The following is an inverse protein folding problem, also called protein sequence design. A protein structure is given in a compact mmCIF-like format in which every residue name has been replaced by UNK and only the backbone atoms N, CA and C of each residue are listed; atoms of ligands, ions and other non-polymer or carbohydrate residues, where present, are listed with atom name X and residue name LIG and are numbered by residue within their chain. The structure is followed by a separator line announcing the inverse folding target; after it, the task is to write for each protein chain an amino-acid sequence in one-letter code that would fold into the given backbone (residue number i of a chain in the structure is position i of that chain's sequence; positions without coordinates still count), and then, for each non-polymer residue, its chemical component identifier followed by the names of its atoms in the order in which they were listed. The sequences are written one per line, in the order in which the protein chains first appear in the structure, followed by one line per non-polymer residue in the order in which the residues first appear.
data_IF_013617409753
#
_entry.id   IF_013617409753
#
_cell.length_a   1.000
_cell.length_b   1.000
_cell.length_c   1.000
_cell.angle_alpha   90.00
_cell.angle_beta   90.00
_cell.angle_gamma   90.00
#
_symmetry.space_group_name_H-M   'P 1'
#
loop_
_entity.id
_entity.type
_entity.pdbx_description
1 polymer ?
#
# COMPACT_ATOMS: atom_id res chain seq x y z
N UNK A 1 -2.37 -13.04 -25.14
CA UNK A 1 -1.96 -12.17 -23.84
C UNK A 1 -1.19 -11.08 -24.56
N UNK A 2 -0.91 -10.36 -24.79
CA UNK A 2 1.11 -9.24 -25.68
C UNK A 2 1.41 -9.24 -24.06
N UNK A 3 2.58 -10.04 -23.51
CA UNK A 3 3.19 -9.64 -22.60
C UNK A 3 4.14 -8.10 -22.71
N UNK A 4 3.54 -7.68 -21.35
CA UNK A 4 3.93 -6.29 -20.72
C UNK A 4 5.30 -6.45 -20.93
N UNK A 5 6.30 -5.18 -21.27
CA UNK A 5 7.64 -5.13 -22.03
C UNK A 5 7.73 -3.72 -21.46
N UNK A 6 7.04 -3.08 -21.39
CA UNK A 6 7.07 -1.58 -21.00
C UNK A 6 6.46 -0.74 -20.10
N UNK A 7 6.53 -0.01 -19.00
CA UNK A 7 5.96 0.53 -18.21
C UNK A 7 6.06 1.37 -17.89
N UNK A 8 5.18 2.43 -17.81
CA UNK A 8 5.33 4.02 -17.35
C UNK A 8 4.43 4.31 -15.79
N UNK A 9 5.83 4.29 -15.12
CA UNK A 9 5.59 4.54 -13.96
C UNK A 9 4.97 6.31 -13.67
N UNK A 10 3.84 6.23 -12.50
CA UNK A 10 3.46 7.43 -11.93
C UNK A 10 3.61 7.88 -10.46
N UNK A 11 4.41 9.01 -10.51
CA UNK A 11 5.07 9.07 -9.61
C UNK A 11 4.92 9.92 -8.70
N UNK A 12 4.21 10.00 -7.67
CA UNK A 12 3.81 10.81 -6.39
C UNK A 12 4.46 12.03 -6.03
N UNK A 13 4.18 13.56 -6.74
CA UNK A 13 5.27 14.17 -6.48
C UNK A 13 5.37 14.85 -5.51
N UNK A 14 4.91 14.82 -3.72
CA UNK A 14 5.41 14.97 -2.84
C UNK A 14 4.85 13.88 -2.06
N UNK A 15 5.62 13.64 -0.50
CA UNK A 15 5.03 12.63 0.46
C UNK A 15 4.62 13.20 1.30
N UNK A 16 3.42 12.74 2.22
CA UNK A 16 2.51 13.33 2.59
C UNK A 16 2.78 12.37 4.17
N UNK A 17 3.15 13.07 5.11
CA UNK A 17 3.18 12.43 6.47
C UNK A 17 1.53 12.69 7.36
N UNK A 18 0.98 11.47 7.81
CA UNK A 18 0.19 11.07 9.07
C UNK A 18 0.23 10.71 10.45
N UNK A 19 -0.35 11.42 11.02
CA UNK A 19 -0.48 10.74 12.44
C UNK A 19 -1.52 10.80 13.03
N UNK A 20 -2.67 9.38 12.93
CA UNK A 20 -3.67 9.34 13.65
C UNK A 20 -3.96 8.72 14.67
N UNK A 21 -4.60 8.86 15.94
CA UNK A 21 -5.01 7.78 16.69
C UNK A 21 -6.76 7.49 16.68
N UNK A 22 -6.89 6.02 16.84
CA UNK A 22 -8.36 5.36 16.57
C UNK A 22 -8.47 6.03 18.65
N UNK A 23 -9.65 7.48 18.68
CA UNK A 23 -10.27 7.19 19.94
C UNK A 23 -11.23 6.37 20.05
N UNK A 24 -11.72 5.11 20.16
CA UNK A 24 -12.31 4.25 20.27
C UNK A 24 -13.36 3.94 19.13
N UNK A 25 -12.95 2.61 18.54
CA UNK A 25 -13.59 2.20 18.03
C UNK A 25 -14.33 2.56 16.41
N UNK A 26 -13.21 2.55 15.30
CA UNK A 26 -13.82 3.27 14.09
C UNK A 26 -12.22 2.93 12.86
N UNK A 27 -12.68 2.11 12.23
CA UNK A 27 -11.62 2.00 10.90
C UNK A 27 -10.93 3.68 10.17
N UNK A 28 -9.37 3.43 10.10
CA UNK A 28 -9.04 4.70 9.51
C UNK A 28 -9.01 4.72 8.06
N UNK A 29 -9.74 5.41 7.11
CA UNK A 29 -9.38 5.89 5.64
C UNK A 29 -8.46 6.83 5.65
N UNK A 30 -7.46 6.62 4.93
CA UNK A 30 -6.34 7.40 4.65
C UNK A 30 -6.75 7.59 3.60
N UNK A 31 -6.59 9.33 3.32
CA UNK A 31 -6.83 10.49 2.31
C UNK A 31 -5.14 10.62 1.82
N UNK A 32 -4.84 9.88 0.48
CA UNK A 32 -3.69 9.71 0.13
C UNK A 32 -3.49 10.03 -1.64
N UNK A 33 -3.37 10.87 -1.94
CA UNK A 33 -2.68 11.39 -3.13
C UNK A 33 -4.15 12.15 -4.39
N UNK A 34 -4.17 12.94 -4.29
CA UNK A 34 -4.76 13.39 -5.67
C UNK A 34 -3.26 14.31 -6.04
N UNK A 35 -2.45 14.02 -7.11
CA UNK A 35 -1.89 14.11 -8.35
C UNK A 35 -2.95 16.12 -9.06
N UNK A 36 -2.02 17.06 -8.36
CA UNK A 36 -2.40 18.23 -8.89
C UNK A 36 -3.95 18.66 -9.20
N UNK A 37 -5.05 19.10 -8.06
CA UNK A 37 -5.94 20.49 -8.41
C UNK A 37 -6.21 20.39 -6.41
N UNK A 38 -6.36 21.44 -5.82
CA UNK A 38 -7.37 21.64 -5.06
C UNK A 38 -8.81 22.04 -5.60
N UNK A 39 -9.36 20.59 -4.85
CA UNK A 39 -10.38 20.03 -5.43
C UNK A 39 -11.02 19.75 -3.74
N UNK A 40 -11.66 20.73 -3.32
CA UNK A 40 -12.73 20.46 -1.85
C UNK A 40 -13.69 19.82 -2.58
N UNK A 41 -14.09 18.49 -2.82
CA UNK A 41 -15.40 17.39 -3.29
C UNK A 41 -15.62 16.43 -3.05
N UNK A 42 -15.87 16.18 -2.11
CA UNK A 42 -16.62 14.75 -0.33
C UNK A 42 -16.75 13.97 -1.74
N UNK A 43 -15.96 12.76 -1.39
CA UNK A 43 -16.19 11.36 -1.27
C UNK A 43 -15.29 10.50 -0.77
N UNK A 44 -14.31 10.71 0.67
CA UNK A 44 -14.58 9.61 1.38
C UNK A 44 -14.87 9.94 3.01
N UNK A 45 -15.80 10.48 2.70
CA UNK A 45 -16.24 10.63 3.93
C UNK A 45 -17.07 9.76 5.34
N UNK A 46 -15.66 9.29 5.92
CA UNK A 46 -15.81 8.32 7.19
C UNK A 46 -14.84 9.60 8.00
N UNK A 47 -15.37 10.59 8.32
CA UNK A 47 -15.22 11.37 9.36
C UNK A 47 -15.52 10.35 10.54
N UNK A 48 -14.14 9.57 10.94
CA UNK A 48 -14.38 8.23 12.12
C UNK A 48 -13.64 9.06 13.13
N UNK A 49 -14.06 9.67 14.34
CA UNK A 49 -13.57 10.03 15.79
C UNK A 49 -12.51 9.85 16.10
N UNK A 50 -11.37 9.71 15.47
CA UNK A 50 -10.07 9.56 15.93
C UNK A 50 -9.80 11.26 15.89
N UNK A 51 -8.37 11.57 17.07
CA UNK A 51 -7.70 12.63 17.04
C UNK A 51 -6.80 12.55 15.65
N UNK A 52 -7.55 12.95 14.64
CA UNK A 52 -6.49 13.27 13.51
C UNK A 52 -5.46 14.35 14.06
N UNK A 53 -4.25 14.48 13.90
CA UNK A 53 -3.66 15.40 13.65
C UNK A 53 -3.09 15.90 12.16
N UNK A 54 -4.60 16.40 11.95
CA UNK A 54 -4.35 17.39 10.37
C UNK A 54 -3.04 18.23 10.31
N UNK A 55 -2.29 18.68 11.12
CA UNK A 55 -1.17 19.98 11.12
C UNK A 55 -0.08 18.81 11.19
N UNK A 56 -0.19 17.39 11.20
CA UNK A 56 1.42 16.55 11.17
C UNK A 56 1.94 16.97 10.03
N UNK A 57 1.24 16.81 9.02
CA UNK A 57 1.52 16.73 7.60
C UNK A 57 3.09 18.29 7.52
N UNK A 58 2.25 19.59 8.06
CA UNK A 58 2.24 20.95 7.69
C UNK A 58 3.75 20.97 9.00
N UNK A 59 3.93 19.91 10.05
CA UNK A 59 4.69 20.55 11.08
C UNK A 59 5.92 19.63 10.19
N UNK A 60 5.46 18.79 9.86
CA UNK A 60 7.05 18.06 9.11
C UNK A 60 7.59 18.92 7.96
N UNK A 61 6.67 19.33 7.24
CA UNK A 61 7.02 19.83 5.94
C UNK A 61 7.46 21.71 6.96
N UNK A 62 7.19 21.83 7.51
CA UNK A 62 7.95 23.32 8.45
C UNK A 62 9.27 23.02 8.64
N UNK A 63 9.27 22.22 9.74
CA UNK A 63 10.46 21.50 10.23
C UNK A 63 11.69 20.67 9.10
N UNK A 64 11.61 20.18 8.52
CA UNK A 64 11.89 18.98 7.66
C UNK A 64 12.15 19.30 6.06
N UNK A 65 10.73 20.18 5.60
CA UNK A 65 10.53 20.20 4.19
C UNK A 65 10.27 18.86 3.78
N UNK A 66 10.89 18.69 2.28
CA UNK A 66 10.89 17.96 1.39
C UNK A 66 12.07 16.72 1.73
N UNK A 67 11.43 15.41 2.46
CA UNK A 67 12.24 14.23 2.56
C UNK A 67 12.96 13.71 0.92
N UNK A 68 12.46 14.06 0.02
CA UNK A 68 12.21 12.81 -1.13
C UNK A 68 11.67 11.45 -1.10
N UNK A 69 10.62 10.96 0.10
CA UNK A 69 10.88 9.88 0.46
C UNK A 69 9.86 9.20 -0.61
N UNK A 70 9.12 9.74 -1.48
CA UNK A 70 8.35 9.32 -2.26
C UNK A 70 8.95 8.73 -3.75
N UNK A 71 10.23 10.08 -4.08
CA UNK A 71 10.92 10.02 -5.28
C UNK A 71 11.97 8.78 -5.30
N UNK A 72 12.60 8.45 -3.74
CA UNK A 72 13.19 7.81 -3.42
C UNK A 72 12.97 6.05 -3.80
N UNK A 73 11.74 6.12 -3.13
CA UNK A 73 10.94 4.42 -3.56
C UNK A 73 10.51 4.34 -4.63
N UNK A 74 10.23 5.56 -5.18
CA UNK A 74 9.86 5.35 -6.94
C UNK A 74 10.81 4.92 -7.46
N UNK A 75 11.95 5.65 -7.38
CA UNK A 75 13.27 4.91 -8.61
C UNK A 75 13.70 4.04 -7.45
N UNK A 76 13.80 3.16 -6.53
CA UNK A 76 13.78 1.78 -6.46
C UNK A 76 12.94 1.07 -6.66
N UNK A 77 11.30 1.19 -6.55
CA UNK A 77 10.89 0.45 -7.86
C UNK A 77 11.30 0.36 -9.08
N UNK A 78 11.24 1.39 -9.85
CA UNK A 78 12.08 1.35 -11.02
C UNK A 78 12.67 0.72 -11.50
N UNK A 79 13.88 0.75 -10.29
CA UNK A 79 15.45 -0.43 -10.75
C UNK A 79 15.05 -1.28 -10.38
N UNK A 80 14.41 -1.89 -9.49
CA UNK A 80 13.76 -3.36 -9.78
C UNK A 80 13.22 -3.67 -10.93
N UNK A 81 12.15 -2.45 -11.34
CA UNK A 81 11.42 -3.05 -12.92
C UNK A 81 12.50 -2.92 -13.93
N UNK A 82 13.65 -2.56 -13.66
CA UNK A 82 14.72 -2.20 -14.87
C UNK A 82 15.52 -3.50 -14.64
N UNK A 83 15.52 -4.14 -13.49
CA UNK A 83 16.74 -5.51 -12.71
C UNK A 83 15.75 -6.24 -13.45
N UNK A 84 14.12 -6.45 -13.90
CA UNK A 84 13.74 -7.51 -13.92
C UNK A 84 13.41 -7.50 -15.71
N UNK A 85 14.03 -6.56 -16.62
CA UNK A 85 14.13 -6.46 -17.59
C UNK A 85 13.15 -5.54 -18.49
N UNK A 86 12.35 -5.06 -17.81
CA UNK A 86 11.40 -3.80 -17.95
C UNK A 86 12.12 -2.73 -18.84
N UNK A 87 11.38 -2.22 -20.09
CA UNK A 87 11.61 -0.73 -20.41
C UNK A 87 10.52 0.07 -19.49
N UNK A 88 11.31 1.08 -18.58
CA UNK A 88 10.33 1.84 -17.79
C UNK A 88 10.96 3.65 -17.53
N UNK A 89 9.48 3.97 -17.63
CA UNK A 89 9.82 5.66 -17.84
C UNK A 89 8.75 6.14 -17.10
N UNK A 90 9.14 7.39 -16.67
CA UNK A 90 8.31 7.97 -15.94
C UNK A 90 7.30 8.89 -16.42
N UNK A 91 6.02 9.00 -16.06
CA UNK A 91 4.92 9.94 -16.32
C UNK A 91 4.28 10.46 -15.27
N UNK A 92 3.59 11.66 -16.19
CA UNK A 92 2.74 12.48 -15.13
C UNK A 92 1.57 12.21 -15.59
N UNK A 93 0.25 12.04 -14.91
CA UNK A 93 -1.02 12.00 -15.38
C UNK A 93 -2.19 13.33 -14.82
N UNK A 94 -1.29 14.12 -15.40
CA UNK A 94 -2.31 15.59 -15.21
C UNK A 94 -1.95 15.88 -16.55
N UNK A 95 -2.24 15.52 -17.54
CA UNK A 95 -2.50 15.95 -18.61
C UNK A 95 -4.07 15.70 -19.35
N UNK A 96 -4.93 16.33 -19.88
CA UNK A 96 -6.34 15.72 -20.44
C UNK A 96 -6.03 14.86 -21.04
N UNK A 97 -5.08 14.36 -22.08
CA UNK A 97 -5.25 13.02 -22.66
C UNK A 97 -4.91 11.52 -21.82
N UNK A 98 -4.32 12.15 -20.53
CA UNK A 98 -4.10 11.27 -19.86
C UNK A 98 -5.32 10.26 -18.96
N UNK A 99 -5.17 9.07 -18.44
CA UNK A 99 -5.81 8.69 -17.78
C UNK A 99 -5.45 8.98 -16.78
N UNK A 100 -7.09 9.06 -15.37
CA UNK A 100 -7.16 9.74 -14.51
C UNK A 100 -7.27 8.22 -13.53
N UNK A 101 -6.69 8.39 -11.83
CA UNK A 101 -6.89 7.29 -10.90
C UNK A 101 -8.30 8.16 -10.47
N UNK A 102 -9.12 6.80 -10.66
CA UNK A 102 -10.42 7.39 -9.53
C UNK A 102 -10.45 6.10 -8.53
N UNK A 103 -11.62 6.12 -7.98
CA UNK A 103 -12.06 5.20 -6.59
C UNK A 103 -12.95 4.83 -7.25
N UNK A 104 -13.61 3.57 -7.03
CA UNK A 104 -14.59 3.45 -6.64
C UNK A 104 -15.48 2.80 -5.89
N UNK A 105 -16.93 3.21 -5.49
CA UNK A 105 -17.81 2.92 -4.60
C UNK A 105 -17.34 2.29 -3.38
N UNK A 106 -16.35 0.87 -3.66
CA UNK A 106 -16.26 -0.08 -2.97
C UNK A 106 -14.45 -0.16 -2.27
N UNK A 107 -14.03 1.39 -2.72
CA UNK A 107 -12.63 1.52 -2.70
C UNK A 107 -11.73 0.94 -2.85
N UNK A 108 -12.09 0.67 -4.75
CA UNK A 108 -10.61 -0.07 -5.43
C UNK A 108 -10.29 0.92 -6.05
N UNK A 109 -9.60 0.98 -6.69
CA UNK A 109 -8.61 2.13 -7.22
C UNK A 109 -8.82 1.56 -8.85
N UNK A 110 -9.25 2.69 -9.75
CA UNK A 110 -9.31 2.14 -11.24
C UNK A 110 -8.81 3.85 -12.38
N UNK A 111 -8.10 3.24 -12.49
CA UNK A 111 -7.72 4.47 -14.42
C UNK A 111 -8.84 4.50 -15.02
N UNK A 112 -9.56 5.81 -15.19
CA UNK A 112 -10.24 6.15 -16.33
C UNK A 112 -10.62 7.13 -16.94
N UNK A 113 -10.53 7.34 -18.36
CA UNK A 113 -10.09 8.36 -19.42
C UNK A 113 -9.65 7.57 -20.40
N UNK A 114 -8.62 8.66 -21.82
CA UNK A 114 -8.03 8.15 -22.27
C UNK A 114 -7.35 6.83 -22.11
N UNK A 115 -6.75 6.18 -23.15
CA UNK A 115 -6.21 4.66 -23.61
C UNK A 115 -4.59 5.60 -23.27
N UNK A 116 -3.96 4.76 -22.71
CA UNK A 116 -2.59 5.58 -22.93
C UNK A 116 -1.86 4.36 -23.61
N UNK A 117 -1.26 4.75 -24.83
CA UNK A 117 -0.44 4.03 -26.08
C UNK A 117 1.16 4.17 -25.53
N UNK A 118 1.59 4.89 -24.47
CA UNK A 118 2.97 5.46 -24.21
C UNK A 118 3.84 4.07 -23.73
N UNK A 119 3.06 3.12 -23.19
CA UNK A 119 3.51 1.76 -22.70
C UNK A 119 2.56 0.49 -22.79
N UNK A 120 2.98 -0.66 -22.87
CA UNK A 120 1.87 -1.60 -22.26
C UNK A 120 1.19 -1.64 -20.85
N UNK A 121 1.90 -0.98 -19.77
CA UNK A 121 1.13 -1.10 -18.54
C UNK A 121 1.48 0.50 -18.12
N UNK A 122 0.63 0.98 -17.07
CA UNK A 122 0.56 1.77 -15.99
C UNK A 122 0.89 1.54 -14.82
N UNK A 123 2.01 2.02 -13.95
CA UNK A 123 2.19 1.44 -12.42
C UNK A 123 1.74 2.76 -11.90
N UNK A 124 0.74 2.55 -11.30
CA UNK A 124 0.59 3.63 -9.99
C UNK A 124 1.01 3.24 -8.48
N UNK A 125 1.57 4.29 -8.23
CA UNK A 125 2.15 3.86 -6.50
C UNK A 125 1.32 5.20 -5.73
N UNK A 126 1.01 4.56 -4.62
CA UNK A 126 0.20 5.34 -3.37
C UNK A 126 0.83 5.38 -1.73
N UNK A 127 1.45 6.05 -1.74
CA UNK A 127 1.85 6.26 -0.10
C UNK A 127 1.31 5.88 0.91
N UNK A 128 1.22 5.24 2.24
CA UNK A 128 0.67 6.16 2.96
C UNK A 128 1.77 6.24 4.22
N UNK A 129 2.16 7.31 4.73
CA UNK A 129 3.38 7.24 5.71
C UNK A 129 3.26 7.97 6.86
N UNK A 130 3.31 7.34 7.64
CA UNK A 130 3.13 7.65 9.30
C UNK A 130 3.18 6.99 10.47
N UNK A 131 2.12 7.67 11.36
CA UNK A 131 2.00 6.90 12.39
C UNK A 131 0.27 6.77 13.40
N UNK A 132 0.47 5.66 12.96
CA UNK A 132 -0.90 5.03 14.04
C UNK A 132 -0.84 4.84 15.34
N UNK A 133 -2.04 5.10 16.37
CA UNK A 133 -2.43 4.43 17.82
C UNK A 133 -3.94 4.09 17.50
N UNK A 134 -3.85 2.32 17.86
CA UNK A 134 -5.31 1.96 17.59
C UNK A 134 -6.42 2.40 19.01
N UNK A 135 -5.54 3.08 19.91
CA UNK A 135 -6.33 3.59 21.33
C UNK A 135 -5.75 4.59 21.82
N UNK A 136 -6.33 5.31 22.57
CA UNK A 136 -5.93 5.98 23.59
C UNK A 136 -4.81 5.80 24.80
N UNK A 137 -4.80 4.36 24.95
CA UNK A 137 -3.16 3.92 25.44
C UNK A 137 -2.09 3.25 24.56
N UNK A 138 -2.68 3.11 23.34
CA UNK A 138 -1.59 2.51 22.21
C UNK A 138 -0.26 3.20 21.71
N UNK A 139 0.50 2.88 21.69
CA UNK A 139 1.54 3.15 21.41
C UNK A 139 1.41 4.39 19.82
N UNK A 140 1.71 5.15 19.39
CA UNK A 140 2.07 5.42 17.70
C UNK A 140 3.43 4.67 17.10
N UNK A 141 2.40 3.79 16.96
CA UNK A 141 3.66 2.73 16.04
C UNK A 141 3.52 3.32 14.21
N UNK A 142 4.66 3.05 13.55
CA UNK A 142 4.96 3.16 12.25
C UNK A 142 3.26 2.64 11.79
N UNK A 143 2.93 3.32 10.68
CA UNK A 143 1.66 3.04 9.70
C UNK A 143 2.63 3.31 8.32
N UNK A 144 3.00 2.50 7.60
CA UNK A 144 3.32 2.53 6.37
C UNK A 144 3.20 1.24 5.64
N UNK A 145 3.24 1.91 4.16
CA UNK A 145 2.34 1.28 3.06
C UNK A 145 2.63 1.47 1.77
N UNK A 146 2.46 0.76 1.28
CA UNK A 146 2.36 1.08 -0.56
C UNK A 146 1.13 0.23 -1.10
N UNK A 147 0.33 0.98 -1.63
CA UNK A 147 -0.62 0.33 -2.68
C UNK A 147 -0.07 0.46 -3.87
N UNK A 148 0.29 -0.81 -4.82
CA UNK A 148 0.82 -0.58 -5.79
C UNK A 148 0.00 -0.92 -7.14
N UNK A 149 -0.38 -0.46 -8.21
CA UNK A 149 -1.36 -1.26 -9.06
C UNK A 149 -0.82 -1.24 -10.16
N UNK A 150 -0.76 -1.91 -11.46
CA UNK A 150 -0.48 -1.89 -12.80
C UNK A 150 -1.69 -1.87 -13.60
N UNK A 151 -1.97 -1.28 -14.61
CA UNK A 151 -2.97 -1.17 -15.49
C UNK A 151 -2.64 -1.66 -17.09
N UNK A 152 -3.39 -2.51 -17.62
CA UNK A 152 -2.98 -2.51 -18.86
C UNK A 152 -2.90 -0.93 -19.91
N UNK A 153 -1.98 -0.46 -20.86
CA UNK A 153 -2.35 0.81 -21.41
C UNK A 153 -3.42 1.06 -22.40
N UNK A 154 -3.32 0.08 -23.04
CA UNK A 154 -4.77 -0.31 -24.44
C UNK A 154 -5.97 -0.51 -23.25
N UNK A 155 -6.53 -1.13 -22.50
CA UNK A 155 -7.55 -1.35 -21.75
C UNK A 155 -8.15 -0.67 -20.12
N UNK A 156 -6.61 -0.09 -19.49
CA UNK A 156 -6.81 0.14 -18.39
C UNK A 156 -7.22 -0.46 -17.79
N UNK A 157 -7.86 -2.02 -17.75
CA UNK A 157 -7.65 -2.86 -16.82
C UNK A 157 -6.84 -2.99 -15.83
N UNK A 158 -6.94 -3.47 -14.74
CA UNK A 158 -6.39 -3.93 -13.45
C UNK A 158 -5.14 -5.26 -14.10
N UNK A 159 -4.46 -5.51 -14.21
CA UNK A 159 -3.13 -6.61 -14.52
C UNK A 159 -2.60 -7.63 -13.00
N UNK A 160 -2.19 -6.71 -12.12
CA UNK A 160 -1.60 -6.53 -10.47
C UNK A 160 -2.27 -5.70 -10.11
N UNK A 161 -2.19 -5.98 -8.79
CA UNK A 161 -2.50 -5.31 -7.63
C UNK A 161 -1.63 -5.42 -6.57
N UNK A 162 -1.05 -4.94 -5.46
CA UNK A 162 -0.60 -5.35 -4.38
C UNK A 162 -0.37 -4.41 -3.66
N UNK A 163 -0.50 -4.79 -1.69
CA UNK A 163 -0.80 -3.77 -0.86
C UNK A 163 0.04 -4.58 0.15
N UNK A 164 1.41 -3.82 0.14
CA UNK A 164 2.78 -3.75 0.42
C UNK A 164 2.11 -2.84 2.10
N UNK A 165 2.60 -3.48 3.45
CA UNK A 165 2.23 -2.83 4.62
C UNK A 165 3.77 -3.47 5.51
N UNK A 166 4.13 -1.79 6.14
CA UNK A 166 5.30 -2.56 7.35
C UNK A 166 4.92 -2.95 8.18
N UNK A 167 5.18 -3.88 9.06
CA UNK A 167 4.76 -4.80 10.08
C UNK A 167 5.94 -3.97 11.00
N UNK A 168 5.54 -3.00 12.31
CA UNK A 168 6.35 -3.11 12.88
C UNK A 168 6.10 -4.01 14.27
N UNK A 169 7.32 -5.18 14.61
CA UNK A 169 7.87 -5.87 15.54
C UNK A 169 7.54 -5.55 16.42
N UNK A 170 7.36 -6.45 17.55
CA UNK A 170 7.45 -6.12 19.66
C UNK A 170 8.53 -5.27 19.62
N UNK A 171 9.57 -5.16 19.32
CA UNK A 171 11.06 -4.52 19.47
C UNK A 171 11.16 -3.13 18.74
N UNK A 172 10.25 -2.56 17.78
CA UNK A 172 10.31 -1.51 16.92
C UNK A 172 10.73 -0.23 17.74
N UNK A 173 11.83 0.36 17.34
CA UNK A 173 12.31 1.69 18.26
C UNK A 173 11.68 2.83 17.90
N UNK A 174 10.68 2.87 16.96
CA UNK A 174 10.01 3.95 16.61
C UNK A 174 8.80 4.10 17.18
N UNK A 175 8.55 4.28 18.01
CA UNK A 175 7.26 3.82 19.09
C UNK A 175 7.36 5.25 19.95
N UNK A 176 6.32 5.61 20.28
CA UNK A 176 5.51 6.98 20.95
C UNK A 176 4.55 6.87 22.10
N UNK A 177 4.40 7.04 23.40
CA UNK A 177 3.83 7.18 24.02
C UNK A 177 2.82 7.88 23.61
N UNK A 178 2.73 9.30 23.33
CA UNK A 178 2.01 10.44 23.41
C UNK A 178 2.48 10.95 21.51
N UNK A 179 1.63 11.92 20.93
CA UNK A 179 2.00 12.75 19.91
C UNK A 179 2.78 13.62 20.63
N UNK A 180 2.43 14.22 21.51
CA UNK A 180 4.19 15.10 22.30
C UNK A 180 5.09 14.64 21.72
N UNK A 181 5.29 13.43 22.53
CA UNK A 181 6.77 12.55 22.24
C UNK A 181 7.63 12.60 20.42
N UNK A 182 6.34 11.91 19.79
CA UNK A 182 6.48 11.83 18.50
C UNK A 182 7.17 12.98 18.06
N UNK A 183 6.11 14.12 18.22
CA UNK A 183 6.61 15.80 17.84
C UNK A 183 7.79 16.06 17.80
N UNK A 184 8.33 15.93 19.65
CA UNK A 184 9.56 16.33 19.56
C UNK A 184 10.77 15.57 19.28
N UNK A 185 10.61 14.51 18.70
CA UNK A 185 11.60 13.42 17.76
C UNK A 185 11.26 13.31 16.59
N UNK A 186 10.79 14.74 15.64
CA UNK A 186 9.96 14.18 14.64
C UNK A 186 11.10 13.87 13.53
N UNK A 187 12.66 14.24 13.53
CA UNK A 187 13.75 14.34 12.75
C UNK A 187 13.65 12.70 12.73
N UNK A 188 13.95 12.02 13.81
CA UNK A 188 14.01 10.40 14.38
C UNK A 188 12.70 9.67 14.09
N UNK A 189 11.97 9.89 14.23
CA UNK A 189 10.38 9.69 13.82
C UNK A 189 10.30 9.16 12.15
N UNK A 190 10.38 10.59 11.70
CA UNK A 190 10.44 10.48 10.15
C UNK A 190 11.58 9.56 9.12
N UNK A 191 12.55 9.88 9.80
CA UNK A 191 13.60 8.51 9.51
C UNK A 191 13.20 7.76 9.81
N UNK A 192 12.59 6.86 10.64
CA UNK A 192 11.75 5.35 10.91
C UNK A 192 10.65 5.15 9.87
N UNK A 193 9.97 6.09 9.51
CA UNK A 193 8.96 5.88 8.62
C UNK A 193 9.77 5.78 6.92
N UNK A 194 11.04 6.71 6.56
CA UNK A 194 11.56 6.26 5.82
C UNK A 194 12.33 4.84 5.42
N UNK A 195 12.99 4.26 6.64
CA UNK A 195 13.06 3.02 6.73
C UNK A 195 12.50 1.93 6.38
N UNK A 196 11.09 2.01 7.07
CA UNK A 196 10.07 1.27 6.99
C UNK A 196 9.69 1.19 5.33
N UNK A 197 9.75 2.35 4.67
CA UNK A 197 8.90 2.55 3.20
C UNK A 197 10.00 1.94 2.65
N UNK A 198 11.45 2.11 2.59
CA UNK A 198 12.41 1.45 1.69
C UNK A 198 12.29 0.15 2.13
N UNK A 199 11.94 -0.46 3.26
CA UNK A 199 12.12 -1.83 3.50
C UNK A 199 10.86 -2.81 2.43
N UNK A 200 10.30 -2.17 2.42
CA UNK A 200 8.60 -2.44 1.22
C UNK A 200 9.04 -2.65 -0.35
N UNK A 201 9.99 -2.54 -0.61
CA UNK A 201 11.16 -2.44 -2.32
C UNK A 201 11.23 -3.88 -2.39
N UNK A 202 11.93 -4.72 -1.67
CA UNK A 202 12.30 -6.06 -1.59
C UNK A 202 10.92 -6.92 -1.94
N UNK A 203 9.91 -6.48 -0.86
CA UNK A 203 8.08 -7.37 -0.95
C UNK A 203 7.82 -6.90 -2.42
N UNK A 204 8.03 -5.74 -2.70
CA UNK A 204 7.36 -5.43 -4.01
C UNK A 204 7.96 -6.43 -5.07
N UNK A 205 9.11 -6.88 -5.38
CA UNK A 205 10.35 -7.79 -6.26
C UNK A 205 9.75 -9.44 -5.84
N UNK A 206 9.32 -9.73 -5.01
CA UNK A 206 8.85 -10.84 -4.67
C UNK A 206 8.03 -11.23 -5.12
N UNK A 207 6.67 -10.25 -4.51
CA UNK A 207 5.29 -10.11 -5.36
C UNK A 207 4.78 -9.96 -6.80
N UNK A 208 5.73 -8.96 -7.28
CA UNK A 208 5.97 -8.86 -8.77
C UNK A 208 6.17 -9.84 -9.38
N UNK A 209 7.10 -10.72 -9.18
CA UNK A 209 8.30 -12.35 -9.66
C UNK A 209 6.88 -12.82 -9.86
N UNK A 210 6.41 -13.45 -8.56
CA UNK A 210 5.62 -14.44 -8.50
C UNK A 210 4.28 -13.96 -9.21
N UNK A 211 3.83 -12.78 -9.46
CA UNK A 211 2.49 -12.81 -10.18
C UNK A 211 2.80 -13.09 -11.53
N UNK A 212 3.70 -13.27 -12.53
CA UNK A 212 4.22 -12.97 -13.55
C UNK A 212 4.36 -14.35 -13.87
N UNK A 213 4.30 -15.65 -12.70
CA UNK A 213 4.43 -16.20 -12.75
C UNK A 213 6.28 -17.31 -12.87
N UNK A 214 6.81 -16.27 -12.94
CA UNK A 214 8.30 -16.61 -12.69
C UNK A 214 8.49 -16.92 -10.92
N UNK A 215 8.12 -18.34 -11.06
CA UNK A 215 7.88 -19.27 -9.66
C UNK A 215 8.92 -19.18 -8.31
N UNK A 216 8.96 -18.64 -7.55
CA UNK A 216 9.35 -18.11 -6.11
C UNK A 216 9.82 -19.38 -5.56
N UNK A 217 10.07 -20.85 -6.02
CA UNK A 217 10.38 -21.86 -5.20
C UNK A 217 11.19 -21.73 -4.00
N UNK A 218 12.27 -20.94 -4.19
CA UNK A 218 13.27 -21.13 -2.99
C UNK A 218 13.28 -19.64 -2.79
N UNK A 219 12.49 -18.95 -1.86
CA UNK A 219 12.63 -18.03 -0.76
C UNK A 219 12.26 -18.07 0.10
N UNK A 220 11.39 -19.08 0.16
CA UNK A 220 10.49 -19.31 1.47
C UNK A 220 10.45 -21.18 2.12
N UNK A 221 12.25 -21.02 2.31
CA UNK A 221 12.31 -22.13 3.16
C UNK A 221 13.99 -21.69 4.18
N UNK A 222 13.53 -20.47 4.88
CA UNK A 222 14.70 -19.84 5.71
C UNK A 222 13.51 -19.04 7.21
N UNK A 223 12.56 -19.70 7.26
CA UNK A 223 11.87 -19.31 8.92
C UNK A 223 11.72 -20.75 9.48
N UNK A 224 12.20 -20.95 10.59
CA UNK A 224 11.73 -22.51 11.61
C UNK A 224 10.33 -21.94 11.66
N UNK A 225 9.27 -23.00 11.80
CA UNK A 225 7.93 -22.28 12.16
C UNK A 225 8.26 -22.57 14.04
N UNK A 226 7.59 -21.48 14.57
CA UNK A 226 7.62 -21.30 16.18
C UNK A 226 6.78 -22.55 16.70
N UNK A 227 6.78 -23.51 17.90
CA UNK A 227 6.15 -24.31 17.97
C UNK A 227 5.11 -23.38 18.77
N UNK A 228 3.73 -23.72 18.27
CA UNK A 228 2.69 -23.68 19.35
C UNK A 228 1.43 -23.19 18.45
N UNK A 229 1.43 -22.92 17.04
CA UNK A 229 0.51 -22.68 16.12
C UNK A 229 -0.41 -24.29 15.96
N UNK A 230 -1.62 -24.79 16.42
CA UNK A 230 -2.49 -25.41 15.90
C UNK A 230 -2.82 -25.12 14.31
N UNK A 231 -2.45 -25.82 13.80
CA UNK A 231 -3.36 -25.55 12.39
C UNK A 231 -4.98 -26.06 12.21
N UNK A 232 -5.94 -25.21 11.98
CA UNK A 232 -7.16 -25.67 11.89
C UNK A 232 -7.38 -25.40 10.53
N UNK A 233 -6.86 -26.79 9.72
CA UNK A 233 -7.59 -27.19 8.47
C UNK A 233 -9.47 -27.31 8.15
N UNK A 234 -9.45 -26.46 7.65
CA UNK A 234 -10.68 -26.27 7.15
C UNK A 234 -11.96 -27.91 6.06
N UNK A 235 -12.18 -28.84 7.06
CA UNK A 235 -12.53 -29.88 6.34
C UNK A 235 -13.82 -29.21 5.24
N UNK A 236 -13.45 -29.33 4.08
CA UNK A 236 -14.84 -29.55 3.33
C UNK A 236 -15.84 -30.90 3.58
N UNK A 237 -16.72 -30.39 4.29
CA UNK A 237 -18.01 -31.24 3.95
C UNK A 237 -18.66 -31.32 2.86
N UNK A 238 -18.36 -32.63 2.48
CA UNK A 238 -19.37 -32.96 1.22
C UNK A 238 -20.26 -33.73 1.56
N UNK A 239 -21.98 -33.01 1.53
CA UNK A 239 -22.64 -34.00 1.58
C UNK A 239 -23.13 -34.85 0.85
N UNK A 240 -22.85 -36.55 0.97
CA UNK A 240 -23.23 -36.98 0.06
C UNK A 240 -24.37 -38.18 0.26
N UNK A 241 -25.56 -37.85 -0.45
CA UNK A 241 -26.68 -38.93 0.42
C UNK A 241 -26.47 -39.97 -0.17
N UNK A 242 -27.20 -40.59 0.51
CA UNK A 242 -27.61 -42.76 0.91
C UNK A 242 -29.04 -42.91 1.04
N UNK A 243 -29.67 -43.49 0.70
CA UNK A 243 -30.94 -44.30 1.07
C UNK A 243 -31.20 -44.96 1.59
N UNK A 244 -32.78 -44.38 2.56
CA UNK A 244 -33.03 -45.84 3.71
C UNK A 244 -33.64 -46.91 2.69
N UNK A 245 -33.37 -48.06 3.24
CA UNK A 245 -33.88 -49.00 2.85
C UNK A 245 -33.92 -50.43 4.14
N UNK A 246 -34.85 -50.28 4.79
CA UNK A 246 -35.39 -51.89 4.99
C UNK A 246 -35.02 -52.01 6.73
N UNK A 247 -36.10 -52.73 7.43
CA UNK A 247 -36.42 -53.93 8.30
C UNK A 247 -35.69 -53.58 9.47
N UNK A 248 -36.10 -54.32 10.72
CA UNK A 248 -37.47 -54.69 11.08
C UNK A 248 -37.51 -55.60 12.73
N UNK A 249 -38.26 -55.25 13.15
CA UNK A 249 -38.44 -55.82 14.71
C UNK A 249 -39.36 -55.42 15.42
#
# INVERSE_FOLDING_TARGET
MSAVKSIAVVAPTKTYYHAVSASSGGGVIMAGGVLGTILATAALNTVTAGKSHSSFNDTVTEKLGDTGLNRKFVDALEAELKDAGYDVKEIELSGADMPRVTVRRDGTQMLKGPIYEGADAIMVVQNSDGYYASGTFSLYTRDVGAYITLYKGDTLDRIFSDQLRFNSGSSDSYRYATYLELNSDLPHAIQGVDEAAMALVPDFKADLLASLGVSAKTARAATPPQPGQTVQTAQKADTVQKPDSAKAE
#
